data_IF_016800511999
#
_entry.id   IF_016800511999
#
_cell.length_a   1.000
_cell.length_b   1.000
_cell.length_c   1.000
_cell.angle_alpha   90.00
_cell.angle_beta   90.00
_cell.angle_gamma   90.00
#
_symmetry.space_group_name_H-M   'P 1'
#
loop_
_entity.id
_entity.type
_entity.pdbx_description
1 polymer ?
#
# COMPACT_ATOMS: atom_id res chain seq x y z
N UNK A 1 13.66 -26.70 21.35
CA UNK A 1 13.51 -28.42 21.22
C UNK A 1 12.87 -28.95 20.60
N UNK A 2 11.39 -28.32 20.28
CA UNK A 2 10.66 -29.32 18.96
C UNK A 2 10.59 -28.88 18.10
N UNK A 3 11.70 -27.80 17.63
CA UNK A 3 12.34 -27.57 16.26
C UNK A 3 13.65 -27.26 16.23
N UNK A 4 14.35 -28.20 16.91
CA UNK A 4 15.72 -28.19 17.13
C UNK A 4 16.57 -26.59 16.38
N UNK A 5 15.55 -25.61 17.40
CA UNK A 5 16.19 -23.92 17.42
C UNK A 5 16.73 -24.20 18.39
N UNK A 6 17.71 -23.06 18.51
CA UNK A 6 18.33 -22.01 19.86
C UNK A 6 17.30 -21.11 20.55
N UNK A 7 17.08 -20.93 21.04
CA UNK A 7 16.41 -20.08 22.48
C UNK A 7 16.94 -19.69 23.46
N UNK A 8 17.31 -18.30 23.62
CA UNK A 8 17.72 -17.90 24.58
C UNK A 8 17.08 -16.59 25.14
N UNK A 9 16.71 -16.64 26.71
CA UNK A 9 16.31 -15.46 27.43
C UNK A 9 17.02 -14.05 27.47
N UNK A 10 17.14 -13.20 26.11
CA UNK A 10 17.94 -11.51 26.30
C UNK A 10 17.77 -10.53 26.87
N UNK A 11 16.59 -10.75 28.25
CA UNK A 11 16.71 -9.57 29.04
C UNK A 11 15.35 -9.72 29.40
N UNK A 12 14.88 -8.66 30.24
CA UNK A 12 13.89 -8.94 30.48
C UNK A 12 12.71 -7.36 30.81
N UNK A 13 11.58 -7.26 30.82
CA UNK A 13 11.07 -6.19 30.87
C UNK A 13 10.37 -5.97 32.32
N UNK A 14 11.18 -4.41 32.72
CA UNK A 14 11.22 -3.85 34.08
C UNK A 14 9.61 -2.91 34.09
N UNK A 15 9.77 -1.95 35.57
CA UNK A 15 8.75 -1.20 35.46
C UNK A 15 9.81 0.29 35.80
N UNK A 16 10.52 0.53 35.04
CA UNK A 16 11.61 1.78 34.69
C UNK A 16 11.39 1.74 33.53
N UNK A 17 11.51 3.52 32.87
CA UNK A 17 11.42 3.70 32.11
C UNK A 17 12.70 4.10 30.99
N UNK A 18 13.71 3.38 31.38
CA UNK A 18 15.03 3.23 31.20
C UNK A 18 14.88 1.84 30.06
N UNK A 19 15.84 1.87 29.10
CA UNK A 19 16.56 0.88 28.14
C UNK A 19 17.89 0.53 28.47
N UNK A 20 18.61 -0.82 29.65
CA UNK A 20 19.70 -0.86 29.26
C UNK A 20 20.44 -1.88 28.74
N UNK A 21 21.58 -2.12 27.97
CA UNK A 21 21.85 -3.37 27.34
C UNK A 21 23.48 -3.44 28.01
N UNK A 22 23.83 -4.06 28.13
CA UNK A 22 24.45 -5.28 28.99
C UNK A 22 25.85 -6.12 28.02
N UNK A 23 27.01 -6.31 27.23
CA UNK A 23 27.59 -6.65 27.01
C UNK A 23 28.67 -7.39 28.14
N UNK A 24 28.28 -8.32 28.59
CA UNK A 24 29.30 -9.18 28.90
C UNK A 24 30.09 -8.65 30.64
N UNK A 25 28.65 -7.92 31.23
CA UNK A 25 28.59 -7.28 32.70
C UNK A 25 28.82 -5.69 32.80
N UNK A 26 28.76 -5.41 31.21
CA UNK A 26 29.47 -4.00 31.33
C UNK A 26 28.04 -3.40 30.70
N UNK A 27 27.24 -2.05 31.38
CA UNK A 27 26.51 -1.70 30.42
C UNK A 27 27.17 -0.46 29.59
N UNK A 28 26.46 -0.95 28.25
CA UNK A 28 27.00 -0.40 26.99
C UNK A 28 25.68 0.48 26.32
N UNK A 29 24.65 0.24 26.93
CA UNK A 29 23.48 1.32 26.72
C UNK A 29 22.27 1.89 27.79
N UNK A 30 22.48 2.94 28.10
CA UNK A 30 21.46 3.45 29.07
C UNK A 30 20.84 4.69 28.43
N UNK A 31 19.59 4.40 28.26
CA UNK A 31 19.06 5.09 27.74
C UNK A 31 17.26 5.79 27.70
N UNK A 32 16.53 6.69 28.35
CA UNK A 32 15.58 6.84 28.31
C UNK A 32 14.41 6.22 27.36
N UNK A 33 13.71 5.35 28.20
CA UNK A 33 12.16 4.88 26.85
C UNK A 33 11.63 5.84 25.88
N UNK A 34 11.79 7.21 26.59
CA UNK A 34 11.13 8.50 25.34
C UNK A 34 12.30 8.69 24.46
N UNK A 35 13.56 8.39 24.67
CA UNK A 35 14.51 8.90 23.59
C UNK A 35 14.82 7.49 22.25
N UNK A 36 13.79 6.14 22.70
CA UNK A 36 13.58 4.97 21.25
C UNK A 36 12.54 5.47 21.38
N UNK A 37 12.04 5.79 22.15
CA UNK A 37 9.92 5.52 21.02
C UNK A 37 9.80 6.98 20.44
N UNK A 38 10.01 8.23 21.12
CA UNK A 38 9.56 9.19 20.61
C UNK A 38 10.43 10.61 20.41
N UNK A 39 11.93 10.06 20.81
CA UNK A 39 12.86 10.59 20.10
C UNK A 39 13.55 10.53 18.62
N UNK A 40 12.57 10.06 17.81
CA UNK A 40 12.69 10.33 16.35
C UNK A 40 13.01 11.96 15.92
N UNK A 41 13.96 12.69 15.11
CA UNK A 41 13.25 13.70 14.83
C UNK A 41 12.45 13.68 13.75
N UNK A 42 11.73 15.13 13.99
CA UNK A 42 10.72 14.83 13.30
C UNK A 42 10.96 16.24 11.87
N UNK A 43 11.75 15.26 10.82
CA UNK A 43 12.32 16.19 9.49
C UNK A 43 11.46 17.26 8.98
N UNK A 44 11.39 18.16 8.93
CA UNK A 44 10.40 19.22 8.05
C UNK A 44 11.16 19.28 6.88
N UNK A 45 10.57 18.79 5.87
CA UNK A 45 11.36 18.91 4.28
C UNK A 45 10.94 20.13 3.50
N UNK A 46 11.20 20.72 3.10
CA UNK A 46 10.80 21.79 2.09
C UNK A 46 10.08 20.81 0.97
N UNK A 47 8.78 21.49 0.80
CA UNK A 47 7.42 21.13 -0.28
C UNK A 47 7.72 21.93 -1.30
N UNK A 48 7.59 21.94 -2.49
CA UNK A 48 6.76 22.73 -3.64
C UNK A 48 6.02 22.09 -4.67
N UNK A 49 5.52 22.77 -5.25
CA UNK A 49 4.36 21.86 -6.15
C UNK A 49 5.21 21.73 -7.77
N UNK A 50 5.03 20.54 -7.74
CA UNK A 50 5.76 20.27 -9.09
C UNK A 50 5.66 20.95 -10.62
N UNK A 51 6.77 21.83 -11.59
CA UNK A 51 6.05 22.34 -12.61
C UNK A 51 5.68 21.88 -13.76
N UNK A 52 5.71 20.51 -13.41
CA UNK A 52 4.96 19.78 -14.77
C UNK A 52 3.36 19.93 -14.93
N UNK A 53 2.86 19.93 -13.04
CA UNK A 53 1.62 19.97 -12.78
C UNK A 53 0.81 21.19 -14.25
N UNK A 54 1.87 22.30 -14.32
CA UNK A 54 0.96 23.31 -14.86
C UNK A 54 0.69 23.30 -16.63
N UNK A 55 1.39 22.20 -17.10
CA UNK A 55 1.42 21.96 -18.20
C UNK A 55 -0.03 20.94 -18.40
N UNK A 56 -0.37 20.10 -17.52
CA UNK A 56 -1.87 19.23 -17.43
C UNK A 56 -3.24 20.51 -16.96
N UNK A 57 -2.99 21.67 -16.49
CA UNK A 57 -3.99 22.39 -16.75
C UNK A 57 -4.79 23.23 -17.91
N UNK A 58 -3.97 22.75 -19.38
CA UNK A 58 -4.53 23.03 -20.72
C UNK A 58 -3.91 21.85 -21.21
N UNK A 59 -4.56 20.84 -21.35
CA UNK A 59 -4.79 19.73 -22.01
C UNK A 59 -5.67 19.71 -22.73
N UNK A 60 -5.76 19.74 -24.24
CA UNK A 60 -6.87 19.81 -24.78
C UNK A 60 -7.25 18.17 -25.16
N UNK A 61 -8.46 17.62 -24.97
CA UNK A 61 -9.34 16.36 -25.25
C UNK A 61 -9.80 16.79 -26.30
N UNK A 62 -10.29 17.29 -26.86
CA UNK A 62 -11.29 17.32 -28.03
C UNK A 62 -10.78 16.44 -29.21
N UNK A 63 -9.27 15.58 -29.12
CA UNK A 63 -9.06 14.72 -30.22
C UNK A 63 -9.83 13.40 -30.00
N UNK A 64 -9.91 13.39 -28.50
CA UNK A 64 -10.02 12.10 -28.10
C UNK A 64 -11.22 11.37 -29.07
N UNK A 65 -12.42 12.52 -28.76
CA UNK A 65 -13.85 12.67 -29.69
C UNK A 65 -14.12 12.37 -31.33
N UNK A 66 -12.46 12.54 -32.21
CA UNK A 66 -12.70 12.71 -33.49
C UNK A 66 -11.86 10.48 -33.36
N UNK A 67 -11.65 10.47 -32.89
CA UNK A 67 -10.15 8.92 -32.83
C UNK A 67 -10.77 7.84 -33.19
N UNK A 68 -12.65 7.67 -32.80
CA UNK A 68 -12.24 6.03 -32.85
C UNK A 68 -13.79 5.52 -32.97
N UNK A 69 -13.95 4.42 -33.91
CA UNK A 69 -15.02 3.71 -34.48
C UNK A 69 -14.89 2.42 -32.61
N UNK A 70 -15.76 2.39 -32.28
CA UNK A 70 -15.71 1.89 -31.20
C UNK A 70 -14.79 -0.05 -31.12
N UNK A 71 -15.18 -0.62 -32.23
CA UNK A 71 -14.46 -2.28 -32.38
C UNK A 71 -12.80 -1.38 -32.84
N UNK A 72 -12.30 -0.40 -33.38
CA UNK A 72 -11.03 -0.43 -33.00
C UNK A 72 -10.40 0.12 -31.76
N UNK A 73 -11.12 0.75 -31.00
CA UNK A 73 -10.66 0.46 -28.95
C UNK A 73 -10.83 -0.59 -28.67
N UNK A 74 -11.93 -1.12 -28.66
CA UNK A 74 -11.99 -2.55 -28.06
C UNK A 74 -10.93 -3.42 -28.34
N UNK A 75 -10.06 -3.61 -30.00
CA UNK A 75 -9.16 -4.45 -30.28
C UNK A 75 -7.52 -3.88 -29.65
N UNK A 76 -7.76 -2.54 -29.62
CA UNK A 76 -7.07 -1.79 -28.75
C UNK A 76 -6.72 -1.87 -27.43
N UNK A 77 -7.72 -1.97 -26.61
CA UNK A 77 -7.71 -2.12 -25.99
C UNK A 77 -7.36 -3.76 -25.24
N UNK A 78 -8.00 -4.53 -25.91
CA UNK A 78 -7.94 -5.92 -25.09
C UNK A 78 -6.50 -6.43 -26.00
N UNK A 79 -5.61 -5.82 -26.72
CA UNK A 79 -4.11 -6.01 -27.16
C UNK A 79 -3.10 -5.30 -26.06
N UNK A 80 -3.50 -4.37 -25.74
CA UNK A 80 -2.87 -3.97 -24.71
C UNK A 80 -2.46 -4.77 -23.43
N UNK A 81 -0.72 -4.53 -23.08
CA UNK A 81 -0.52 -5.20 -22.11
C UNK A 81 -0.75 -5.26 -20.45
N UNK A 82 -1.35 -3.71 -20.21
CA UNK A 82 -2.30 -3.42 -19.03
C UNK A 82 -3.42 -4.37 -19.01
N UNK A 83 -4.32 -4.54 -19.85
CA UNK A 83 -5.65 -4.32 -20.19
C UNK A 83 -5.74 -6.28 -20.00
N UNK A 84 -4.78 -7.15 -21.18
CA UNK A 84 -4.98 -7.98 -21.76
C UNK A 84 -4.90 -8.88 -20.43
N UNK A 85 -5.36 -10.14 -20.49
CA UNK A 85 -4.83 -11.15 -19.83
C UNK A 85 -3.87 -12.07 -18.96
N UNK A 86 -3.82 -12.06 -17.83
CA UNK A 86 -2.96 -12.07 -17.08
C UNK A 86 -2.55 -13.52 -16.89
N UNK A 87 -3.36 -14.57 -17.19
CA UNK A 87 -3.48 -15.87 -16.51
C UNK A 87 -2.23 -16.57 -17.13
N UNK A 88 -1.29 -16.17 -18.18
CA UNK A 88 -0.06 -16.86 -18.04
C UNK A 88 0.78 -16.49 -16.95
N UNK A 89 0.75 -15.12 -16.03
CA UNK A 89 1.62 -15.25 -15.22
C UNK A 89 1.57 -15.89 -14.23
N UNK A 90 -0.29 -16.20 -13.47
CA UNK A 90 -0.05 -16.66 -12.52
C UNK A 90 0.02 -18.23 -12.29
N UNK A 91 -0.41 -18.94 -13.56
CA UNK A 91 -0.64 -20.12 -13.63
C UNK A 91 0.82 -21.06 -13.35
N UNK A 92 1.82 -20.07 -13.63
CA UNK A 92 2.87 -20.79 -13.56
C UNK A 92 3.42 -20.79 -11.54
N UNK A 93 2.46 -20.37 -11.06
CA UNK A 93 2.67 -20.27 -9.49
C UNK A 93 1.06 -21.37 -9.05
N UNK A 94 1.70 -21.98 -7.88
CA UNK A 94 0.90 -22.49 -6.56
C UNK A 94 0.44 -21.39 -5.54
N UNK A 95 -1.11 -21.22 -5.82
CA UNK A 95 -2.21 -20.68 -5.47
C UNK A 95 -3.33 -21.44 -4.12
N UNK A 96 -2.78 -22.44 -4.41
CA UNK A 96 -3.75 -23.41 -3.90
C UNK A 96 -2.99 -24.16 -2.28
N UNK A 97 -1.62 -23.64 -1.70
CA UNK A 97 -1.17 -23.93 -0.94
C UNK A 97 -2.02 -24.14 0.52
N UNK A 98 -2.05 -24.89 0.93
CA UNK A 98 -2.56 -25.57 2.64
C UNK A 98 -4.03 -25.21 2.07
N UNK A 99 -4.44 -25.23 1.39
CA UNK A 99 -5.73 -25.59 0.30
C UNK A 99 -6.67 -24.31 1.59
N UNK A 100 -6.05 -22.80 1.38
CA UNK A 100 -7.24 -21.64 1.99
C UNK A 100 -7.64 -20.97 0.93
N UNK A 101 -6.73 -21.03 -0.21
CA UNK A 101 -7.82 -20.09 -1.42
C UNK A 101 -9.11 -20.60 -1.66
N UNK A 102 -10.11 -19.34 -1.49
CA UNK A 102 -11.74 -19.38 -1.72
C UNK A 102 -11.61 -18.70 -3.06
N UNK A 103 -11.16 -17.40 -3.24
CA UNK A 103 -11.45 -16.36 -4.47
C UNK A 103 -9.40 -16.62 -5.03
N UNK A 104 -9.79 -17.87 -6.18
CA UNK A 104 -8.57 -17.65 -7.13
C UNK A 104 -8.20 -16.46 -7.95
N UNK A 105 -7.03 -16.34 -8.68
CA UNK A 105 -6.11 -15.55 -8.99
C UNK A 105 -7.40 -15.15 -10.58
N UNK A 106 -7.61 -14.05 -11.00
CA UNK A 106 -8.23 -12.96 -11.50
C UNK A 106 -9.51 -12.63 -11.27
N UNK A 107 -10.05 -13.24 -9.56
CA UNK A 107 -10.75 -12.42 -9.25
C UNK A 107 -10.34 -10.93 -8.82
N UNK A 108 -11.55 -10.25 -8.00
CA UNK A 108 -10.96 -8.79 -7.65
C UNK A 108 -10.46 -8.92 -6.18
N UNK A 109 -10.35 -9.57 -5.61
CA UNK A 109 -9.31 -10.15 -4.43
C UNK A 109 -8.95 -11.15 -3.84
N UNK A 110 -8.41 -11.36 -3.66
CA UNK A 110 -8.23 -12.86 -2.86
C UNK A 110 -8.57 -13.17 -1.59
N UNK A 111 -9.17 -14.20 -1.73
CA UNK A 111 -10.42 -14.30 -0.72
C UNK A 111 -9.99 -15.84 -0.15
N UNK A 112 -8.72 -15.99 1.17
CA UNK A 112 -8.64 -16.51 1.98
C UNK A 112 -9.42 -17.40 3.54
N UNK A 113 -9.41 -18.74 3.21
CA UNK A 113 -10.16 -19.23 4.42
C UNK A 113 -9.17 -19.39 5.87
N UNK A 114 -10.27 -19.05 6.64
CA UNK A 114 -9.35 -18.93 8.54
C UNK A 114 -10.04 -20.33 8.55
N UNK A 115 -9.07 -21.29 8.59
CA UNK A 115 -9.13 -22.87 8.97
C UNK A 115 -10.01 -22.47 10.64
N UNK A 116 -10.54 -23.46 11.03
CA UNK A 116 -11.42 -24.04 12.30
C UNK A 116 -12.43 -22.94 12.53
N UNK A 117 -12.69 -22.12 11.41
CA UNK A 117 -13.90 -20.82 11.28
C UNK A 117 -14.88 -20.92 10.42
N UNK A 118 -16.08 -20.08 10.23
CA UNK A 118 -16.61 -19.94 9.15
C UNK A 118 -16.36 -18.77 8.59
N UNK A 119 -15.28 -17.75 9.06
CA UNK A 119 -14.34 -16.74 8.37
C UNK A 119 -13.79 -16.62 7.47
N UNK A 120 -13.51 -15.98 6.75
CA UNK A 120 -12.23 -15.92 5.28
C UNK A 120 -11.79 -14.10 5.55
N UNK A 121 -10.61 -13.99 5.08
CA UNK A 121 -9.87 -13.11 4.70
C UNK A 121 -9.64 -12.18 3.31
N UNK A 122 -10.37 -11.52 3.00
CA UNK A 122 -10.57 -10.60 1.42
C UNK A 122 -9.02 -9.81 1.31
N UNK A 123 -8.35 -9.90 0.38
CA UNK A 123 -6.82 -8.46 0.33
C UNK A 123 -6.92 -8.22 -1.22
N UNK A 124 -6.74 -7.14 -0.87
CA UNK A 124 -6.87 -6.61 -2.76
C UNK A 124 -5.12 -5.70 -2.67
N UNK A 125 -4.52 -5.35 -3.12
CA UNK A 125 -3.33 -4.26 -3.55
C UNK A 125 -4.05 -3.47 -4.59
N UNK A 126 -4.15 -2.01 -4.54
CA UNK A 126 -4.29 -1.23 -6.02
C UNK A 126 -3.27 -0.17 -6.25
N UNK A 127 -3.30 0.54 -6.85
CA UNK A 127 -2.94 1.32 -7.21
C UNK A 127 -2.44 1.48 -8.71
N UNK A 128 -3.07 2.78 -9.06
CA UNK A 128 -2.26 3.61 -10.68
C UNK A 128 -1.38 4.68 -10.50
N UNK A 129 -0.43 4.47 -10.82
CA UNK A 129 1.00 5.21 -10.57
C UNK A 129 0.83 6.58 -11.39
N UNK A 130 -0.21 6.34 -13.15
CA UNK A 130 -0.23 7.44 -13.62
C UNK A 130 -0.99 8.09 -12.99
N UNK A 131 -2.34 8.14 -12.59
CA UNK A 131 -3.26 9.17 -11.99
C UNK A 131 -2.35 9.85 -10.07
N UNK A 132 -1.90 8.70 -9.34
CA UNK A 132 -0.88 9.55 -8.58
C UNK A 132 0.07 10.64 -9.21
N UNK A 133 0.54 10.50 -10.17
CA UNK A 133 1.62 11.25 -11.18
C UNK A 133 0.55 12.40 -11.69
N UNK A 134 -0.37 12.36 -12.20
CA UNK A 134 -1.20 13.37 -12.46
C UNK A 134 -1.67 14.07 -11.59
N UNK A 135 -2.44 13.39 -10.55
CA UNK A 135 -2.64 13.96 -9.14
C UNK A 135 -2.32 13.58 -7.87
N UNK A 136 -1.44 13.29 -7.27
CA UNK A 136 -1.38 12.38 -6.05
C UNK A 136 -2.12 12.44 -5.13
N UNK A 137 -2.90 13.73 -4.62
CA UNK A 137 -4.25 13.55 -3.47
C UNK A 137 -5.07 12.33 -3.88
N UNK A 138 -5.47 12.87 -5.40
CA UNK A 138 -6.57 12.59 -5.81
C UNK A 138 -6.40 11.13 -6.58
N UNK A 139 -5.08 10.47 -7.48
CA UNK A 139 -4.67 9.12 -7.36
C UNK A 139 -4.65 8.19 -5.92
N UNK A 140 -4.26 8.84 -5.13
CA UNK A 140 -4.41 8.02 -3.69
C UNK A 140 -5.58 7.81 -3.32
N UNK A 141 -6.72 8.70 -3.28
CA UNK A 141 -8.35 8.71 -2.92
C UNK A 141 -8.55 7.40 -3.78
N UNK A 142 -8.29 7.44 -5.40
CA UNK A 142 -9.04 6.00 -6.01
C UNK A 142 -8.02 4.94 -5.79
N UNK A 143 -7.09 5.04 -5.53
CA UNK A 143 -6.77 3.73 -5.23
C UNK A 143 -6.74 3.06 -3.87
N UNK A 144 -7.66 3.81 -2.97
CA UNK A 144 -8.35 3.58 -1.73
C UNK A 144 -9.58 3.07 -1.98
N UNK A 145 -10.19 3.69 -2.86
CA UNK A 145 -11.56 3.46 -3.24
C UNK A 145 -11.67 2.37 -4.16
N UNK A 146 -10.69 2.07 -4.88
CA UNK A 146 -10.68 0.63 -5.95
C UNK A 146 -10.07 -0.53 -4.70
N UNK A 147 -9.17 -0.46 -3.58
CA UNK A 147 -9.33 -1.69 -2.68
C UNK A 147 -10.77 -2.03 -2.16
N UNK A 148 -11.41 -1.04 -1.55
CA UNK A 148 -12.77 -0.98 -1.23
C UNK A 148 -13.71 -1.63 -1.66
N UNK A 149 -13.27 -1.49 -3.24
CA UNK A 149 -14.42 -1.86 -4.23
C UNK A 149 -14.14 -3.39 -4.41
N UNK A 150 -13.20 -3.36 -4.72
CA UNK A 150 -12.67 -4.98 -4.72
C UNK A 150 -13.03 -5.83 -3.67
N UNK A 151 -12.46 -5.75 -2.04
CA UNK A 151 -13.16 -6.30 -1.12
C UNK A 151 -14.35 -6.43 -1.14
N UNK A 152 -15.66 -5.70 -1.41
CA UNK A 152 -16.73 -5.30 -1.21
C UNK A 152 -17.19 -6.00 -2.64
N UNK A 153 -16.67 -6.35 -3.66
CA UNK A 153 -17.04 -7.15 -4.98
C UNK A 153 -17.02 -8.26 -5.04
N UNK A 154 -15.58 -8.80 -4.11
CA UNK A 154 -15.35 -10.21 -3.23
C UNK A 154 -16.20 -10.76 -2.07
N UNK A 155 -17.08 -9.71 -1.58
CA UNK A 155 -18.37 -10.34 -0.43
C UNK A 155 -17.79 -9.98 0.77
N UNK A 156 -16.25 -9.05 0.78
CA UNK A 156 -15.85 -8.80 2.15
C UNK A 156 -16.27 -7.24 2.77
N UNK A 157 -15.56 -6.96 4.18
CA UNK A 157 -15.89 -5.48 4.45
C UNK A 157 -14.56 -5.31 4.79
N UNK A 158 -14.05 -4.03 4.75
CA UNK A 158 -12.75 -3.68 4.84
C UNK A 158 -12.36 -2.83 6.04
N UNK A 159 -11.63 -3.66 6.90
CA UNK A 159 -11.50 -3.52 8.15
C UNK A 159 -10.23 -2.85 8.34
N UNK A 160 -9.36 -2.70 7.94
CA UNK A 160 -7.96 -1.94 7.76
C UNK A 160 -7.19 -1.50 6.12
N UNK A 161 -6.29 -0.77 6.60
CA UNK A 161 -5.62 -0.61 5.25
C UNK A 161 -3.95 -0.54 5.92
N UNK A 162 -3.22 -0.89 5.01
CA UNK A 162 -1.69 -1.12 4.85
C UNK A 162 -1.42 -0.19 3.57
N UNK A 163 -0.17 0.63 3.61
CA UNK A 163 0.41 1.47 2.81
C UNK A 163 1.88 0.81 2.43
N UNK A 164 2.18 1.19 1.46
CA UNK A 164 3.72 0.82 0.55
C UNK A 164 3.58 2.11 0.21
N UNK A 165 4.64 3.46 0.41
CA UNK A 165 4.94 4.63 -0.26
C UNK A 165 5.73 4.13 -0.27
N UNK A 166 6.21 4.04 -2.04
CA UNK A 166 7.45 3.89 -3.24
C UNK A 166 7.65 5.25 -4.01
N UNK A 167 8.04 6.75 -3.71
CA UNK A 167 8.47 7.84 -3.85
C UNK A 167 9.76 7.70 -4.68
N UNK A 168 10.27 8.81 -5.59
CA UNK A 168 11.57 9.21 -5.07
C UNK A 168 12.34 10.08 -3.97
N UNK A 169 13.17 10.30 -4.25
CA UNK A 169 13.99 11.06 -3.23
C UNK A 169 13.33 12.29 -2.47
N UNK A 170 13.01 12.11 -1.09
CA UNK A 170 11.67 13.50 -0.58
C UNK A 170 12.87 14.31 -0.21
N UNK A 171 14.28 14.31 -0.12
CA UNK A 171 15.29 15.80 -0.66
C UNK A 171 14.73 16.74 -1.75
N UNK A 172 14.07 16.09 -2.69
CA UNK A 172 13.62 16.48 -3.38
C UNK A 172 12.03 17.70 -2.98
N UNK A 173 12.06 18.50 -3.45
CA UNK A 173 10.99 19.65 -2.63
C UNK A 173 9.60 19.12 -3.19
N UNK A 174 9.79 18.52 -4.73
CA UNK A 174 8.80 18.59 -5.60
C UNK A 174 8.28 16.79 -5.66
N UNK A 175 9.06 16.10 -5.29
CA UNK A 175 9.04 14.98 -4.40
C UNK A 175 7.83 14.44 -3.34
N UNK A 176 8.36 15.80 -2.38
CA UNK A 176 8.05 15.77 -1.08
C UNK A 176 6.81 16.07 -1.20
N UNK A 177 6.08 17.35 -1.80
CA UNK A 177 5.16 17.60 -2.44
C UNK A 177 4.24 16.55 -2.60
N UNK A 178 4.66 15.47 -3.79
CA UNK A 178 3.75 14.41 -4.15
C UNK A 178 3.40 13.53 -3.40
N UNK A 179 4.67 13.05 -2.38
CA UNK A 179 4.38 12.43 -1.17
C UNK A 179 3.69 12.95 0.03
N UNK A 180 3.16 14.38 0.18
CA UNK A 180 2.64 14.40 1.15
C UNK A 180 1.13 14.68 0.70
N UNK A 181 0.92 15.36 -0.97
CA UNK A 181 -0.33 14.92 -1.11
C UNK A 181 -0.75 13.84 -1.53
N UNK A 182 -0.31 12.67 -1.50
CA UNK A 182 -0.98 11.29 -1.62
C UNK A 182 -0.78 10.88 -0.26
N UNK A 183 -0.09 11.52 0.69
CA UNK A 183 -0.41 10.89 2.22
C UNK A 183 -1.54 11.38 2.10
N UNK A 184 -1.94 12.54 2.31
CA UNK A 184 -3.13 13.26 2.60
C UNK A 184 -4.61 12.55 1.92
N UNK A 185 -4.43 12.56 0.45
CA UNK A 185 -5.08 12.04 -0.26
C UNK A 185 -6.03 10.46 0.16
N UNK A 186 -5.02 10.04 0.40
CA UNK A 186 -5.05 8.64 1.40
C UNK A 186 -6.24 8.51 2.38
N UNK A 187 -5.20 9.61 3.59
CA UNK A 187 -5.74 9.65 4.81
C UNK A 187 -7.47 10.09 4.94
N UNK A 188 -7.78 11.45 3.79
CA UNK A 188 -9.50 11.44 3.43
C UNK A 188 -9.80 10.51 2.94
N UNK A 189 -9.83 9.48 2.10
CA UNK A 189 -10.90 8.33 2.04
C UNK A 189 -10.85 7.76 2.80
N UNK A 190 -9.64 7.05 3.84
CA UNK A 190 -9.58 6.36 4.64
C UNK A 190 -10.47 6.99 5.89
N UNK A 191 -10.79 8.07 5.86
CA UNK A 191 -12.02 8.70 7.22
C UNK A 191 -12.73 8.93 6.21
N UNK A 192 -13.41 8.81 5.30
CA UNK A 192 -14.71 8.63 4.03
C UNK A 192 -14.94 7.33 4.49
N UNK A 193 -14.13 6.01 4.25
CA UNK A 193 -14.75 4.66 4.58
C UNK A 193 -14.48 4.22 6.09
N UNK A 194 -14.37 5.14 6.96
CA UNK A 194 -14.03 4.58 8.51
C UNK A 194 -12.76 3.54 7.81
N UNK A 195 -12.14 3.53 7.60
CA UNK A 195 -10.63 2.41 7.88
C UNK A 195 -9.70 3.22 8.38
N UNK A 196 -9.21 2.41 9.26
CA UNK A 196 -8.18 2.71 9.98
C UNK A 196 -6.41 2.25 8.99
N UNK A 197 -5.95 2.82 8.98
CA UNK A 197 -4.76 2.74 8.55
C UNK A 197 -3.42 2.23 9.16
N UNK A 198 -2.85 0.68 9.15
CA UNK A 198 -2.37 -0.16 10.36
C UNK A 198 -0.76 -0.77 9.90
#
# INVERSE_FOLDING_TARGET
DKWDLDAAVVGEVTDKPIVRIFDNEEEVVNLPVELVVDGALDLKRPIKKPEYLKDLDHVDLSFVSELVRGDDILDKLLSSPNITSKHWVYEQFDHMVRLNTLGLPGSDAAVLRVKGSKKALAMSVDCNSRYCYLNPFVGAQIAVAECVRNITCSGGESIGLSNCLNFGNPENPEIMWQFEQAVSGMGEACRFFDIPVV
#
